data_IF_621914416828
#
_entry.id   IF_621914416828
#
_cell.length_a   1.000
_cell.length_b   1.000
_cell.length_c   1.000
_cell.angle_alpha   90.00
_cell.angle_beta   90.00
_cell.angle_gamma   90.00
#
_symmetry.space_group_name_H-M   'P 1'
#
loop_
_entity.id
_entity.type
_entity.pdbx_description
1 polymer ?
#
# COMPACT_ATOMS: atom_id res chain seq x y z
N UNK A 1 -7.58 7.75 19.72
CA UNK A 1 -6.87 8.93 19.31
C UNK A 1 -7.82 9.67 18.21
N UNK A 2 -7.33 10.86 17.92
CA UNK A 2 -8.32 11.66 16.89
C UNK A 2 -7.59 11.44 15.64
N UNK A 3 -8.05 11.10 14.55
CA UNK A 3 -7.77 11.01 12.97
C UNK A 3 -8.03 12.21 12.51
N UNK A 4 -8.03 12.38 11.41
CA UNK A 4 -7.94 13.18 10.35
C UNK A 4 -9.38 13.37 9.56
N UNK A 5 -10.08 12.01 9.87
CA UNK A 5 -11.57 11.74 9.71
C UNK A 5 -11.88 11.08 10.88
N UNK A 6 -13.27 10.87 10.91
CA UNK A 6 -14.52 10.07 11.42
C UNK A 6 -14.33 8.80 10.62
N UNK A 7 -15.00 8.06 10.98
CA UNK A 7 -15.23 6.48 10.41
C UNK A 7 -16.51 6.43 9.60
N UNK A 8 -17.06 7.13 10.08
CA UNK A 8 -18.13 7.79 8.81
C UNK A 8 -18.25 8.61 7.68
N UNK A 9 -16.77 9.14 7.43
CA UNK A 9 -16.38 10.14 6.90
C UNK A 9 -15.83 9.22 5.79
N UNK A 10 -15.19 7.53 6.12
CA UNK A 10 -14.38 6.56 5.53
C UNK A 10 -15.38 6.05 4.69
N UNK A 11 -16.30 5.30 5.75
CA UNK A 11 -17.74 4.84 4.58
C UNK A 11 -17.93 5.61 3.41
N UNK A 12 -18.47 7.21 3.11
CA UNK A 12 -18.49 8.20 3.08
C UNK A 12 -18.12 8.56 1.47
N UNK A 13 -16.43 7.89 1.82
CA UNK A 13 -15.65 8.20 0.79
C UNK A 13 -16.05 8.05 -0.58
N UNK A 14 -15.57 8.26 -1.57
CA UNK A 14 -15.84 7.96 -3.11
C UNK A 14 -15.06 6.66 -3.53
N UNK A 15 -15.59 5.71 -4.15
CA UNK A 15 -15.00 4.34 -4.23
C UNK A 15 -14.85 5.14 -6.23
N UNK A 16 -13.55 4.18 -6.46
CA UNK A 16 -13.05 4.69 -7.77
C UNK A 16 -13.16 3.32 -8.52
N UNK A 17 -13.04 3.90 -9.57
CA UNK A 17 -13.23 2.26 -10.64
C UNK A 17 -14.17 1.39 -10.77
N UNK A 18 -14.33 0.67 -11.58
CA UNK A 18 -15.01 -0.37 -11.61
C UNK A 18 -14.69 -1.87 -10.80
N UNK A 19 -16.15 -2.16 -9.91
CA UNK A 19 -15.69 -3.32 -9.46
C UNK A 19 -16.13 -4.45 -9.80
N UNK A 20 -14.92 -5.27 -9.62
CA UNK A 20 -14.32 -6.50 -9.94
C UNK A 20 -15.35 -7.55 -8.99
N UNK A 21 -16.57 -8.26 -9.67
CA UNK A 21 -17.45 -9.19 -9.25
C UNK A 21 -17.09 -10.60 -8.96
N UNK A 22 -16.68 -11.00 -10.01
CA UNK A 22 -15.35 -11.78 -10.54
C UNK A 22 -15.18 -13.02 -9.36
N UNK A 23 -14.35 -12.79 -8.66
CA UNK A 23 -14.38 -12.88 -7.53
C UNK A 23 -14.81 -12.78 -5.94
N UNK A 24 -16.27 -12.39 -5.42
CA UNK A 24 -17.45 -12.06 -4.80
C UNK A 24 -17.76 -13.75 -4.65
N UNK A 25 -18.18 -13.49 -3.18
CA UNK A 25 -19.11 -14.99 -2.91
C UNK A 25 -18.21 -15.66 -2.70
N UNK A 26 -16.49 -15.67 -2.27
CA UNK A 26 -15.62 -16.24 -1.85
C UNK A 26 -16.21 -17.43 -0.82
N UNK A 27 -16.83 -16.44 0.68
CA UNK A 27 -17.20 -16.67 1.80
C UNK A 27 -18.36 -17.44 1.91
N UNK A 28 -19.23 -17.73 1.00
CA UNK A 28 -21.11 -18.05 0.87
C UNK A 28 -20.74 -19.66 0.33
N UNK A 29 -19.26 -20.05 -0.04
CA UNK A 29 -19.34 -21.06 -1.03
C UNK A 29 -19.36 -22.26 0.16
N UNK A 30 -20.17 -23.06 -0.13
CA UNK A 30 -20.11 -24.60 1.03
C UNK A 30 -19.50 -25.37 0.61
N UNK A 31 -19.14 -26.23 1.40
CA UNK A 31 -18.21 -27.49 1.59
C UNK A 31 -16.97 -27.16 2.37
N UNK A 32 -16.42 -25.82 2.81
CA UNK A 32 -15.59 -25.77 3.18
C UNK A 32 -14.29 -25.37 2.49
N UNK A 33 -13.02 -25.58 3.06
CA UNK A 33 -12.05 -25.02 2.09
C UNK A 33 -11.28 -25.60 0.84
N UNK A 34 -11.62 -27.07 0.90
CA UNK A 34 -11.40 -27.78 -0.57
C UNK A 34 -12.53 -26.98 -1.80
N UNK A 35 -13.87 -26.82 -1.29
CA UNK A 35 -14.84 -26.18 -2.40
C UNK A 35 -14.49 -25.29 -2.54
N UNK A 36 -14.56 -24.02 -2.02
CA UNK A 36 -13.52 -22.57 -1.45
C UNK A 36 -12.09 -22.64 -2.77
N UNK A 37 -11.37 -23.53 -2.80
CA UNK A 37 -10.61 -23.49 -3.34
C UNK A 37 -10.72 -23.85 -4.63
N UNK A 38 -11.58 -25.06 -5.38
CA UNK A 38 -11.96 -25.57 -6.49
C UNK A 38 -12.91 -24.39 -7.24
N UNK A 39 -13.29 -23.54 -6.40
CA UNK A 39 -13.99 -22.80 -6.37
C UNK A 39 -13.30 -21.19 -7.36
N UNK A 40 -12.63 -20.91 -6.28
CA UNK A 40 -11.05 -19.99 -6.65
C UNK A 40 -10.36 -20.21 -7.97
N UNK A 41 -9.63 -21.25 -7.91
CA UNK A 41 -9.42 -21.75 -9.17
C UNK A 41 -10.33 -21.43 -10.63
N UNK A 42 -11.73 -21.55 -10.28
CA UNK A 42 -12.55 -21.75 -11.37
C UNK A 42 -12.39 -20.33 -12.03
N UNK A 43 -13.11 -19.12 -10.49
CA UNK A 43 -13.06 -17.83 -10.73
C UNK A 43 -12.11 -16.80 -11.26
N UNK A 44 -10.64 -17.71 -11.03
CA UNK A 44 -9.23 -16.77 -11.80
C UNK A 44 -9.10 -17.22 -12.85
N UNK A 45 -9.68 -18.25 -13.63
CA UNK A 45 -9.71 -18.66 -14.60
C UNK A 45 -10.79 -17.22 -15.72
N UNK A 46 -11.83 -16.93 -15.48
CA UNK A 46 -13.18 -15.90 -15.74
C UNK A 46 -12.29 -14.96 -15.57
N UNK A 47 -11.68 -14.33 -14.57
CA UNK A 47 -11.09 -13.19 -14.25
C UNK A 47 -10.08 -13.23 -15.18
N UNK A 48 -9.21 -14.05 -15.21
CA UNK A 48 -8.33 -13.88 -16.15
C UNK A 48 -8.69 -13.90 -17.85
N UNK A 49 -9.32 -14.26 -18.05
CA UNK A 49 -9.96 -14.05 -19.62
C UNK A 49 -10.72 -12.47 -19.46
N UNK A 50 -11.88 -11.97 -18.80
CA UNK A 50 -12.00 -11.02 -18.39
C UNK A 50 -10.91 -9.90 -18.56
N UNK A 51 -9.99 -10.02 -17.14
CA UNK A 51 -9.07 -8.85 -17.60
C UNK A 51 -8.01 -8.33 -18.71
N UNK A 52 -8.03 -9.64 -19.33
CA UNK A 52 -7.05 -10.01 -20.39
C UNK A 52 -8.04 -9.14 -21.95
N UNK A 53 -9.34 -9.06 -21.98
CA UNK A 53 -10.09 -8.01 -23.01
C UNK A 53 -10.19 -6.51 -22.15
N UNK A 54 -9.78 -6.32 -21.01
CA UNK A 54 -9.74 -4.45 -20.70
C UNK A 54 -8.53 -4.03 -21.72
N UNK A 55 -7.93 -4.52 -22.50
CA UNK A 55 -6.54 -4.47 -22.76
C UNK A 55 -5.64 -4.63 -21.75
N UNK A 56 -4.23 -3.39 -22.19
CA UNK A 56 -3.06 -3.50 -21.41
C UNK A 56 -2.25 -1.69 -21.12
N UNK A 57 -1.69 -1.98 -20.19
CA UNK A 57 -1.17 -0.58 -19.82
C UNK A 57 -0.24 0.23 -20.88
N UNK A 58 0.40 1.16 -20.80
CA UNK A 58 1.44 1.82 -21.82
C UNK A 58 2.58 1.33 -21.54
N UNK A 59 2.82 1.84 -20.23
CA UNK A 59 3.89 1.14 -19.38
C UNK A 59 3.90 0.73 -18.15
N UNK A 60 4.66 -0.17 -17.40
CA UNK A 60 5.24 -0.80 -16.17
C UNK A 60 6.48 -0.68 -15.93
N UNK A 61 6.75 -0.27 -14.73
CA UNK A 61 8.13 -0.16 -14.78
C UNK A 61 8.50 -0.16 -12.93
N UNK A 62 9.19 -1.26 -12.70
CA UNK A 62 10.07 -1.62 -11.66
C UNK A 62 11.25 -0.78 -10.94
N UNK A 63 10.66 0.07 -9.77
CA UNK A 63 11.75 0.85 -9.58
C UNK A 63 12.36 0.11 -7.98
N UNK A 64 13.08 -0.16 -7.66
CA UNK A 64 13.92 -0.43 -6.34
C UNK A 64 13.86 0.68 -5.42
N UNK A 65 13.37 1.04 -4.09
CA UNK A 65 13.93 1.62 -3.49
C UNK A 65 14.76 1.14 -2.05
N UNK A 66 14.87 0.13 -1.53
CA UNK A 66 15.26 -0.07 0.09
C UNK A 66 15.36 -1.59 -0.05
N UNK A 67 16.66 -2.06 -0.17
CA UNK A 67 17.10 -3.35 0.64
C UNK A 67 17.44 -3.09 2.02
N UNK A 68 16.54 -4.00 3.22
CA UNK A 68 17.00 -4.38 4.45
C UNK A 68 16.66 -5.76 4.96
N UNK A 69 17.30 -5.57 6.04
CA UNK A 69 17.12 -6.98 7.17
C UNK A 69 15.68 -7.42 7.36
N UNK A 70 14.96 -8.68 6.78
CA UNK A 70 13.76 -8.57 7.86
C UNK A 70 14.00 -9.58 8.69
N UNK A 71 13.36 -10.22 9.96
CA UNK A 71 13.29 -11.38 10.56
C UNK A 71 13.32 -12.46 9.94
N UNK A 72 14.37 -13.53 9.35
CA UNK A 72 13.44 -14.56 8.85
C UNK A 72 12.35 -15.21 9.35
N UNK A 73 12.42 -15.82 10.50
CA UNK A 73 11.82 -16.38 11.36
C UNK A 73 9.90 -15.25 11.01
N UNK A 74 9.75 -14.58 10.66
CA UNK A 74 8.73 -13.46 10.04
C UNK A 74 8.36 -13.70 8.58
N UNK A 75 9.73 -13.59 7.48
CA UNK A 75 9.36 -13.60 6.15
C UNK A 75 9.32 -15.17 5.89
N UNK A 76 9.71 -16.19 6.43
CA UNK A 76 9.58 -17.60 6.09
C UNK A 76 8.42 -18.15 6.87
N UNK A 77 8.23 -17.62 8.14
CA UNK A 77 6.36 -18.01 8.67
C UNK A 77 6.89 -19.34 9.36
N UNK A 78 7.95 -19.58 10.15
CA UNK A 78 8.36 -20.83 10.69
C UNK A 78 8.69 -22.01 9.52
N UNK A 79 8.48 -21.45 8.74
CA UNK A 79 9.19 -23.23 7.62
C UNK A 79 10.49 -23.30 7.26
N UNK A 80 11.39 -22.22 8.32
CA UNK A 80 12.67 -22.39 7.97
C UNK A 80 13.59 -22.35 9.26
N UNK A 81 14.99 -23.72 8.62
CA UNK A 81 15.52 -24.04 9.61
C UNK A 81 16.76 -22.94 9.57
N UNK A 82 16.54 -22.50 8.63
CA UNK A 82 18.31 -21.43 8.52
C UNK A 82 18.39 -20.91 10.01
N UNK A 83 19.59 -20.82 10.57
CA UNK A 83 20.29 -20.21 11.33
C UNK A 83 20.56 -18.64 11.36
N UNK A 84 20.29 -18.21 9.93
CA UNK A 84 20.77 -16.40 9.70
C UNK A 84 19.48 -16.21 10.51
N UNK A 85 19.84 -15.21 11.38
CA UNK A 85 18.27 -14.29 11.82
C UNK A 85 17.54 -13.53 11.03
N UNK A 86 18.60 -12.73 9.80
CA UNK A 86 18.03 -12.17 8.83
C UNK A 86 18.02 -12.89 7.65
N UNK A 87 16.98 -12.38 6.80
CA UNK A 87 17.11 -12.58 5.09
C UNK A 87 16.82 -10.79 4.68
N UNK A 88 17.33 -10.87 3.23
CA UNK A 88 16.70 -9.24 2.78
C UNK A 88 15.99 -9.57 2.13
N UNK A 89 14.90 -8.19 2.38
CA UNK A 89 13.80 -7.83 1.39
C UNK A 89 14.09 -6.80 0.93
N UNK A 90 13.75 -6.86 -0.72
CA UNK A 90 13.82 -5.10 -0.85
C UNK A 90 12.41 -4.45 -1.60
N UNK A 91 12.13 -3.72 -1.29
CA UNK A 91 10.84 -2.85 -1.29
C UNK A 91 11.29 -2.10 -2.30
N UNK A 92 9.96 -1.80 -3.17
CA UNK A 92 9.75 -1.55 -4.89
C UNK A 92 8.71 -0.61 -4.86
N UNK A 93 8.82 0.47 -5.72
CA UNK A 93 7.64 0.99 -6.30
C UNK A 93 7.31 0.14 -7.30
N UNK A 94 5.89 -0.11 -8.14
CA UNK A 94 6.06 0.24 -9.87
C UNK A 94 5.19 1.74 -9.70
N UNK A 95 5.49 1.75 -11.06
CA UNK A 95 4.96 3.18 -11.98
C UNK A 95 4.13 2.31 -13.01
N UNK A 96 2.79 2.53 -13.04
CA UNK A 96 2.29 2.12 -14.06
C UNK A 96 1.65 3.34 -14.84
N UNK A 97 1.29 3.10 -16.27
CA UNK A 97 0.79 4.38 -16.89
C UNK A 97 -0.36 3.21 -17.82
N UNK A 98 -1.20 4.09 -18.22
CA UNK A 98 -2.85 3.98 -19.14
C UNK A 98 -2.66 4.58 -19.89
N UNK A 99 -3.67 4.69 -21.33
CA UNK A 99 -4.63 5.60 -21.50
C UNK A 99 -5.59 5.29 -21.65
N UNK A 100 -6.40 5.94 -21.16
CA UNK A 100 -7.94 5.44 -21.31
C UNK A 100 -8.74 5.71 -22.30
N UNK A 101 -10.11 5.56 -22.27
CA UNK A 101 -10.89 4.92 -23.20
C UNK A 101 -11.19 6.28 -24.11
N UNK A 102 -10.82 7.47 -22.67
CA UNK A 102 -11.16 8.88 -23.96
C UNK A 102 -9.98 9.46 -23.76
N UNK A 103 -8.74 9.20 -24.22
CA UNK A 103 -7.32 9.36 -24.78
C UNK A 103 -6.42 10.35 -23.56
N UNK A 104 -7.22 9.97 -21.81
CA UNK A 104 -6.53 10.54 -21.16
C UNK A 104 -5.11 9.96 -20.66
N UNK A 105 -4.45 10.27 -20.67
CA UNK A 105 -3.03 9.43 -20.36
C UNK A 105 -3.33 9.76 -18.14
N UNK A 106 -2.96 8.46 -17.74
CA UNK A 106 -3.03 7.84 -16.02
C UNK A 106 -1.74 7.83 -15.41
N UNK A 107 -1.12 8.29 -14.90
CA UNK A 107 0.08 7.43 -13.83
C UNK A 107 -0.51 7.22 -12.31
N UNK A 108 -0.16 5.90 -11.88
CA UNK A 108 0.00 5.41 -11.04
C UNK A 108 1.33 5.13 -10.22
N UNK A 109 1.79 4.80 -9.38
CA UNK A 109 2.48 4.50 -8.06
C UNK A 109 2.09 4.03 -7.28
N UNK A 110 2.13 1.92 -7.49
CA UNK A 110 2.17 1.48 -6.47
C UNK A 110 3.25 0.75 -5.55
N UNK A 111 3.09 1.29 -3.69
CA UNK A 111 4.31 1.01 -3.54
C UNK A 111 5.15 2.34 -3.25
N UNK A 112 4.60 3.28 -3.28
CA UNK A 112 5.63 4.62 -3.33
C UNK A 112 5.85 5.20 -2.07
N UNK A 113 6.71 3.98 -1.41
CA UNK A 113 6.87 4.00 0.24
C UNK A 113 7.86 5.10 0.57
N UNK A 114 7.99 6.04 1.84
CA UNK A 114 8.68 6.90 2.05
C UNK A 114 10.07 6.13 3.24
N UNK A 115 11.32 6.11 2.36
CA UNK A 115 11.82 5.01 2.80
C UNK A 115 12.66 6.10 3.99
N UNK A 116 12.55 7.22 4.18
CA UNK A 116 12.78 8.01 4.92
C UNK A 116 11.84 8.06 6.75
N UNK A 117 11.02 8.45 6.15
CA UNK A 117 9.43 8.22 7.37
C UNK A 117 8.93 7.21 7.62
N UNK A 118 9.16 5.64 6.68
CA UNK A 118 8.92 4.20 7.31
C UNK A 118 10.10 4.01 8.01
N UNK A 119 11.25 4.67 8.56
CA UNK A 119 12.64 4.14 9.41
C UNK A 119 11.47 5.02 10.81
N UNK A 120 11.07 5.76 11.02
CA UNK A 120 10.42 5.60 12.04
C UNK A 120 9.08 4.97 12.71
N UNK A 121 8.69 4.62 12.02
CA UNK A 121 7.58 3.03 12.45
C UNK A 121 8.19 2.68 13.30
N UNK A 122 7.60 2.04 14.63
CA UNK A 122 7.61 1.52 16.13
C UNK A 122 8.55 0.13 16.03
N UNK A 123 8.68 -0.50 14.91
CA UNK A 123 9.44 -1.98 14.51
C UNK A 123 10.34 -1.43 14.75
N UNK A 124 10.92 -0.97 13.14
CA UNK A 124 12.25 -0.24 12.90
C UNK A 124 13.33 0.83 13.53
N UNK A 125 12.49 1.78 14.46
CA UNK A 125 12.47 2.24 15.31
C UNK A 125 13.13 1.85 16.77
N UNK A 126 12.78 0.64 17.19
CA UNK A 126 13.28 -0.45 18.46
C UNK A 126 14.29 -1.19 18.04
N UNK A 127 14.75 -1.49 16.34
CA UNK A 127 15.47 -2.17 16.54
C UNK A 127 16.55 -1.02 16.12
N UNK A 128 16.59 -0.28 15.19
CA UNK A 128 17.88 0.97 14.97
C UNK A 128 18.55 0.97 16.80
N UNK A 129 17.49 1.12 17.77
CA UNK A 129 17.91 1.39 18.91
C UNK A 129 18.72 0.03 20.07
N UNK A 130 18.35 -0.74 19.05
CA UNK A 130 19.02 -2.33 19.43
C UNK A 130 19.91 -2.49 18.88
N UNK A 131 20.58 -2.22 17.39
CA UNK A 131 21.96 -2.21 16.66
C UNK A 131 22.84 -1.03 16.65
N UNK A 132 23.88 -1.44 17.01
CA UNK A 132 24.93 -0.58 17.14
C UNK A 132 25.19 0.23 15.59
N UNK A 133 25.43 1.80 15.68
CA UNK A 133 25.51 2.76 14.59
C UNK A 133 25.88 2.12 13.53
N UNK A 134 27.16 1.85 13.46
CA UNK A 134 28.26 0.95 12.29
C UNK A 134 27.63 -0.24 11.78
N UNK A 135 27.10 -0.74 12.68
CA UNK A 135 26.21 -2.43 11.85
C UNK A 135 24.93 -1.59 11.38
N UNK A 136 24.34 -0.63 11.58
CA UNK A 136 22.71 -0.24 10.77
C UNK A 136 23.09 0.65 9.12
N UNK A 137 24.30 0.81 9.04
CA UNK A 137 24.80 1.51 7.74
C UNK A 137 25.60 0.60 6.68
N UNK A 138 25.79 -0.56 7.87
CA UNK A 138 25.86 -1.84 6.69
C UNK A 138 24.59 -3.05 6.04
N UNK A 139 23.51 -2.54 6.74
CA UNK A 139 22.40 -3.51 6.95
C UNK A 139 21.56 -2.80 5.83
N UNK A 140 21.58 -1.39 5.45
CA UNK A 140 20.18 -1.24 4.41
C UNK A 140 20.82 -0.51 3.58
N UNK A 141 20.73 -1.07 2.14
CA UNK A 141 20.87 -0.19 1.14
C UNK A 141 19.72 1.01 -0.03
N UNK A 142 20.18 2.07 0.13
CA UNK A 142 19.55 2.51 -0.67
C UNK A 142 19.80 2.79 -2.12
N UNK A 143 18.71 2.51 -2.78
CA UNK A 143 18.39 2.22 -4.28
C UNK A 143 18.19 3.79 -5.04
N UNK A 144 17.10 4.28 -4.58
CA UNK A 144 16.62 5.41 -5.07
C UNK A 144 15.54 5.89 -4.20
N UNK A 145 14.90 6.99 -4.58
CA UNK A 145 13.62 7.63 -3.70
C UNK A 145 12.63 7.53 -4.91
N UNK A 146 11.48 7.91 -3.90
CA UNK A 146 10.51 8.01 -5.56
C UNK A 146 10.63 8.98 -6.06
N UNK A 147 10.78 10.44 -6.12
CA UNK A 147 10.75 11.53 -6.55
C UNK A 147 12.31 10.94 -7.62
N UNK A 148 13.39 10.57 -7.13
CA UNK A 148 14.52 10.41 -8.37
C UNK A 148 14.44 9.42 -9.51
N UNK A 149 13.04 8.02 -9.03
CA UNK A 149 12.83 7.39 -9.71
C UNK A 149 11.96 8.05 -11.22
N UNK A 150 10.83 8.89 -10.48
CA UNK A 150 10.02 9.80 -11.23
C UNK A 150 10.48 10.97 -12.56
N UNK A 151 11.56 11.44 -11.66
CA UNK A 151 12.62 12.22 -12.73
C UNK A 151 13.07 11.73 -13.76
N UNK A 152 13.73 10.72 -13.44
CA UNK A 152 14.41 9.64 -14.63
C UNK A 152 13.82 9.11 -15.81
N UNK A 153 11.90 8.99 -14.96
CA UNK A 153 11.06 8.17 -16.19
C UNK A 153 10.52 9.64 -16.85
N UNK A 154 10.77 10.88 -16.62
CA UNK A 154 10.10 11.86 -17.28
C UNK A 154 8.91 12.40 -16.72
N UNK A 155 8.33 11.95 -15.71
CA UNK A 155 7.16 11.81 -14.92
C UNK A 155 7.47 13.20 -14.00
N UNK A 156 6.33 14.21 -13.90
CA UNK A 156 6.52 15.48 -13.14
C UNK A 156 5.26 14.88 -11.88
N UNK A 157 5.60 15.51 -10.75
CA UNK A 157 4.71 14.95 -9.42
C UNK A 157 3.33 15.39 -9.61
N UNK A 158 2.73 16.01 -10.27
CA UNK A 158 1.53 16.96 -10.50
C UNK A 158 1.04 15.99 -11.65
N UNK A 159 1.94 15.15 -12.68
CA UNK A 159 1.43 13.85 -13.38
C UNK A 159 0.90 12.60 -12.64
N UNK A 160 1.15 13.19 -11.20
CA UNK A 160 0.73 11.83 -10.74
C UNK A 160 -1.11 11.89 -9.92
N UNK A 161 -1.82 10.38 -11.03
CA UNK A 161 -2.91 10.65 -10.53
C UNK A 161 -3.40 10.19 -9.46
N UNK A 162 -2.61 8.93 -9.28
CA UNK A 162 -2.77 7.83 -8.07
C UNK A 162 -1.73 7.29 -7.57
N UNK A 163 -1.93 7.19 -6.07
CA UNK A 163 -0.92 6.51 -5.09
C UNK A 163 -1.88 4.97 -5.09
N UNK A 164 -1.23 3.85 -4.74
CA UNK A 164 -1.65 2.51 -4.44
C UNK A 164 -0.90 1.52 -3.47
N UNK A 165 -1.29 1.60 -2.62
CA UNK A 165 -0.90 0.87 -1.27
C UNK A 165 -1.77 0.03 -1.08
N UNK A 166 -0.40 -1.87 -0.98
CA UNK A 166 -1.37 -2.81 -0.58
C UNK A 166 -1.76 -2.83 0.53
N UNK A 167 -1.22 -2.35 1.22
CA UNK A 167 -1.71 -2.11 2.90
C UNK A 167 -0.70 -1.12 3.65
N UNK A 168 -1.40 -0.19 4.88
CA UNK A 168 -0.28 1.03 5.16
C UNK A 168 0.81 0.22 6.36
N UNK A 169 1.09 -0.72 6.37
CA UNK A 169 2.86 -1.14 7.13
C UNK A 169 3.53 -0.57 6.40
N UNK A 170 4.30 0.59 7.69
CA UNK A 170 5.37 1.17 7.63
C UNK A 170 5.08 2.69 6.61
N UNK A 171 3.99 2.75 5.68
CA UNK A 171 3.83 4.33 5.24
C UNK A 171 3.63 5.28 5.94
N UNK A 172 3.95 6.35 5.51
CA UNK A 172 3.71 7.68 6.10
C UNK A 172 3.29 8.30 4.99
N UNK A 173 2.00 9.26 4.86
CA UNK A 173 1.87 9.36 3.53
C UNK A 173 2.14 11.28 3.64
N UNK A 174 2.12 11.65 4.43
CA UNK A 174 2.16 13.01 4.95
C UNK A 174 3.00 14.00 4.03
N UNK A 175 4.47 12.95 3.72
CA UNK A 175 5.03 14.08 1.91
C UNK A 175 4.42 14.06 1.21
N UNK A 176 3.27 13.25 0.65
CA UNK A 176 2.80 12.41 0.01
C UNK A 176 1.42 13.28 -0.45
N UNK A 177 0.67 13.35 0.36
CA UNK A 177 -0.61 14.16 -0.18
C UNK A 177 -0.71 15.71 0.91
N UNK A 178 -0.11 15.68 1.66
CA UNK A 178 0.29 17.07 2.76
C UNK A 178 -0.36 16.45 3.98
N UNK A 179 -0.23 17.69 4.81
CA UNK A 179 -1.33 17.92 6.20
C UNK A 179 -1.77 18.80 6.07
N UNK A 180 -3.12 19.27 6.97
CA UNK A 180 -4.19 20.06 7.10
C UNK A 180 -3.34 21.04 8.58
N UNK A 181 -2.32 20.41 9.22
CA UNK A 181 -1.78 21.41 10.30
C UNK A 181 -0.34 21.25 10.40
N UNK A 182 0.07 22.11 11.05
CA UNK A 182 2.37 22.18 11.24
C UNK A 182 2.72 20.95 11.61
N UNK A 183 3.80 20.04 10.54
CA UNK A 183 4.08 18.72 11.67
C UNK A 183 5.31 19.17 12.11
N UNK A 184 5.45 18.75 13.37
CA UNK A 184 6.61 19.11 14.05
C UNK A 184 8.60 18.89 13.63
N UNK A 185 8.05 17.19 12.86
CA UNK A 185 9.18 17.07 12.41
C UNK A 185 9.70 17.60 10.48
N UNK A 186 8.62 18.72 10.10
CA UNK A 186 8.77 19.26 9.17
C UNK A 186 9.04 20.42 8.85
N UNK A 187 8.30 21.07 9.89
CA UNK A 187 8.57 22.60 10.27
C UNK A 187 7.75 23.29 11.04
N UNK A 188 7.57 24.70 10.99
CA UNK A 188 6.56 25.48 11.38
C UNK A 188 5.15 25.35 10.98
N UNK A 189 5.13 25.04 9.55
CA UNK A 189 3.91 25.31 8.47
C UNK A 189 3.43 23.73 7.98
N UNK A 190 2.05 23.35 7.86
CA UNK A 190 1.79 22.65 7.31
C UNK A 190 2.19 21.77 5.89
N UNK A 191 2.56 20.51 5.94
CA UNK A 191 3.05 19.80 4.99
C UNK A 191 2.46 19.81 3.09
N UNK A 192 2.76 20.51 2.84
CA UNK A 192 2.49 20.83 1.33
C UNK A 192 3.01 19.57 0.52
N UNK A 193 1.54 18.94 -0.38
CA UNK A 193 1.71 17.63 -0.85
C UNK A 193 2.14 17.28 -2.10
N UNK A 194 3.60 16.75 -2.10
CA UNK A 194 4.43 16.68 -3.39
C UNK A 194 3.75 15.98 -4.65
N UNK A 195 2.45 15.18 -4.07
CA UNK A 195 1.77 14.85 -5.58
C UNK A 195 0.35 15.65 -5.52
N UNK A 196 0.07 16.54 -5.77
CA UNK A 196 -0.92 17.76 -4.90
C UNK A 196 -2.31 17.48 -5.95
N UNK A 197 -2.14 16.53 -7.10
CA UNK A 197 -3.44 16.09 -7.88
C UNK A 197 -3.51 14.54 -7.32
N UNK A 198 -2.69 13.71 -7.07
CA UNK A 198 -3.03 12.45 -6.55
C UNK A 198 -4.18 12.09 -5.44
N UNK A 199 -4.56 11.03 -6.27
CA UNK A 199 -6.07 9.44 -4.96
C UNK A 199 -5.07 8.50 -4.33
N UNK A 200 -5.06 8.63 -3.13
CA UNK A 200 -4.75 7.28 -2.36
C UNK A 200 -5.29 6.71 -2.36
N UNK A 201 -5.28 4.94 -3.44
CA UNK A 201 -6.39 4.33 -3.61
C UNK A 201 -6.08 3.34 -1.88
N UNK A 202 -7.02 2.97 -1.13
CA UNK A 202 -6.15 1.91 -0.40
C UNK A 202 -7.79 1.90 0.39
N UNK A 203 -7.35 0.29 0.68
CA UNK A 203 -8.69 -0.41 1.21
C UNK A 203 -9.18 0.03 2.48
N UNK A 204 -10.77 0.32 2.48
CA UNK A 204 -11.59 1.02 3.37
C UNK A 204 -10.88 0.47 4.86
N UNK A 205 -10.78 -0.98 5.16
CA UNK A 205 -10.69 -1.67 6.18
C UNK A 205 -8.84 -1.27 6.44
N UNK A 206 -8.81 -0.53 6.16
CA UNK A 206 -6.79 0.14 6.27
C UNK A 206 -7.17 1.17 6.93
N UNK A 207 -7.74 1.70 6.57
CA UNK A 207 -7.98 3.21 7.26
C UNK A 207 -8.85 3.13 8.53
N UNK A 208 -9.95 2.11 8.63
CA UNK A 208 -10.35 1.85 9.90
C UNK A 208 -9.66 1.68 10.76
N UNK A 209 -9.10 0.78 10.19
CA UNK A 209 -8.09 -0.21 11.49
C UNK A 209 -6.93 1.34 11.82
N UNK A 210 -6.59 2.12 11.48
CA UNK A 210 -5.83 3.38 12.12
C UNK A 210 -6.23 3.56 13.33
N UNK A 211 -7.66 3.55 13.74
CA UNK A 211 -8.53 4.11 14.41
C UNK A 211 -8.30 2.83 15.76
N UNK A 212 -8.30 2.30 15.51
CA UNK A 212 -8.11 0.99 16.77
C UNK A 212 -7.30 0.13 16.37
N UNK A 213 -6.34 -0.18 16.24
CA UNK A 213 -4.37 -1.43 15.49
C UNK A 213 -5.16 -2.21 16.86
N UNK A 214 -5.03 -3.50 16.40
CA UNK A 214 -4.55 -4.80 16.96
C UNK A 214 -3.38 -4.73 17.51
N UNK A 215 -2.85 -5.00 18.91
CA UNK A 215 -1.32 -5.21 19.53
C UNK A 215 -0.54 -5.92 18.50
N UNK A 216 -1.15 -6.82 18.03
CA UNK A 216 -0.05 -7.21 16.62
C UNK A 216 0.44 -6.71 15.77
N UNK A 217 -0.34 -5.78 15.19
CA UNK A 217 -0.19 -4.67 14.16
C UNK A 217 0.06 -3.33 14.78
N UNK A 218 0.53 -2.37 15.80
CA UNK A 218 1.05 -1.70 15.89
C UNK A 218 2.45 -1.80 15.81
N UNK A 219 3.06 -2.39 15.77
CA UNK A 219 4.10 -2.25 15.37
C UNK A 219 4.99 -1.76 14.22
N UNK A 220 4.32 -2.04 13.36
CA UNK A 220 4.23 -1.80 11.86
C UNK A 220 3.44 -0.66 10.95
N UNK A 221 2.58 -0.19 12.05
CA UNK A 221 1.57 1.05 11.30
C UNK A 221 2.20 2.36 12.29
N UNK A 222 2.21 3.66 11.58
CA UNK A 222 2.36 4.82 12.16
C UNK A 222 0.94 5.73 12.31
N UNK A 223 -0.15 5.05 12.76
CA UNK A 223 -1.45 5.29 12.74
C UNK A 223 -1.64 7.09 13.43
N UNK A 224 -0.75 7.49 14.09
CA UNK A 224 0.03 9.21 14.57
C UNK A 224 0.38 10.00 13.10
N UNK A 225 1.04 9.36 12.47
CA UNK A 225 0.90 10.08 10.94
C UNK A 225 -0.13 10.18 10.43
N UNK A 226 -1.35 9.58 10.36
CA UNK A 226 -2.68 10.09 9.58
C UNK A 226 -3.60 10.97 10.48
N UNK A 227 -3.01 11.65 11.41
CA UNK A 227 -3.71 12.18 12.33
C UNK A 227 -4.65 13.71 11.62
N UNK A 228 -3.55 14.17 10.88
CA UNK A 228 -3.67 15.30 10.22
C UNK A 228 -3.45 15.56 8.49
N UNK A 229 -3.49 14.34 7.80
CA UNK A 229 -3.64 13.87 6.76
C UNK A 229 -4.63 14.32 5.92
N UNK A 230 -4.42 14.89 4.48
CA UNK A 230 -5.48 15.08 4.22
C UNK A 230 -6.52 14.29 3.78
N UNK A 231 -7.69 14.84 4.08
CA UNK A 231 -9.10 13.35 3.98
C UNK A 231 -9.22 13.29 3.13
N UNK A 232 -9.68 14.43 2.01
CA UNK A 232 -9.36 14.54 0.83
C UNK A 232 -8.71 14.33 -0.20
N UNK A 233 -7.51 13.61 -0.21
CA UNK A 233 -6.57 13.38 -0.76
C UNK A 233 -6.60 11.60 -0.82
N UNK A 234 -7.51 10.98 -0.02
CA UNK A 234 -7.60 9.55 -0.21
C UNK A 234 -9.09 8.91 -0.69
N UNK A 235 -9.08 7.54 -0.78
CA UNK A 235 -10.37 7.18 -1.70
C UNK A 235 -10.39 5.55 -1.26
N UNK A 236 -10.79 5.25 -0.04
CA UNK A 236 -11.32 4.06 0.84
C UNK A 236 -12.19 3.38 -0.64
N UNK A 237 -11.94 1.96 -0.72
CA UNK A 237 -12.27 1.14 -1.72
C UNK A 237 -12.43 -0.28 -1.00
N UNK A 238 -13.56 -0.99 -1.53
CA UNK A 238 -13.69 -2.47 -0.73
C UNK A 238 -14.06 -3.25 -2.05
N UNK A 239 -13.08 -4.38 -1.43
CA UNK A 239 -12.51 -5.71 -2.58
C UNK A 239 -11.62 -5.42 -3.86
N UNK A 240 -12.13 -5.58 -5.33
CA UNK A 240 -11.24 -5.85 -6.32
C UNK A 240 -11.41 -4.75 -7.53
N UNK A 241 -10.98 -4.12 -8.09
CA UNK A 241 -11.59 -3.11 -8.62
C UNK A 241 -10.52 -3.00 -10.18
N UNK A 242 -11.37 -2.72 -10.75
CA UNK A 242 -10.49 -2.54 -12.43
C UNK A 242 -10.62 -0.70 -12.45
N UNK A 243 -9.25 -0.35 -12.99
CA UNK A 243 -8.63 0.96 -12.31
C UNK A 243 -8.83 1.63 -14.47
N UNK A 244 -8.37 0.64 -15.07
CA UNK A 244 -8.35 0.99 -16.61
C UNK A 244 -7.81 -0.33 -17.22
N UNK A 245 -7.49 -0.28 -18.58
CA UNK A 245 -7.27 -1.16 -19.63
C UNK A 245 -5.75 -2.10 -18.88
N UNK A 246 -5.85 -3.07 -18.64
CA UNK A 246 -5.10 -4.12 -18.03
C UNK A 246 -4.17 -3.47 -16.59
N UNK A 247 -4.88 -2.58 -16.08
CA UNK A 247 -4.82 -2.28 -14.29
C UNK A 247 -6.11 -2.35 -13.59
N UNK A 248 -5.49 -3.29 -12.55
CA UNK A 248 -6.66 -4.05 -11.50
C UNK A 248 -5.90 -4.47 -10.23
N UNK A 249 -6.50 -3.97 -9.73
CA UNK A 249 -6.38 -3.71 -8.06
C UNK A 249 -7.03 -5.35 -7.53
N UNK A 250 -6.63 -6.54 -6.78
CA UNK A 250 -6.98 -7.79 -6.93
C UNK A 250 -6.87 -7.93 -5.09
N UNK A 251 -8.56 -7.51 -4.11
CA UNK A 251 -7.91 -7.54 -2.89
C UNK A 251 -7.92 -9.20 -2.46
N UNK A 252 -6.44 -9.14 -1.36
CA UNK A 252 -5.88 -10.41 -1.32
C UNK A 252 -6.05 -10.70 0.29
N UNK A 253 -7.00 -10.62 1.18
CA UNK A 253 -7.52 -11.65 1.85
C UNK A 253 -6.16 -12.48 3.10
N UNK A 254 -5.45 -11.99 3.13
CA UNK A 254 -4.38 -12.60 4.63
C UNK A 254 -3.74 -11.24 5.19
N UNK A 255 -2.84 -10.90 4.66
CA UNK A 255 -1.68 -9.89 5.66
C UNK A 255 -1.69 -9.63 6.36
N UNK A 256 -2.42 -8.41 6.69
CA UNK A 256 -3.31 -7.96 8.03
C UNK A 256 -3.94 -8.39 9.17
N UNK A 257 -4.95 -9.28 8.52
CA UNK A 257 -5.98 -9.48 9.21
C UNK A 257 -5.48 -10.77 10.50
N UNK A 258 -5.69 -10.58 11.82
CA UNK A 258 -5.46 -10.98 13.17
C UNK A 258 -7.11 -11.89 13.49
N UNK A 259 -8.06 -11.64 12.62
CA UNK A 259 -9.28 -12.54 12.58
C UNK A 259 -10.15 -11.92 11.18
N UNK A 260 -10.82 -13.12 11.31
CA UNK A 260 -11.98 -13.12 10.34
C UNK A 260 -12.89 -11.89 10.43
N UNK A 261 -13.77 -11.70 9.49
CA UNK A 261 -15.24 -11.33 10.12
C UNK A 261 -15.85 -12.88 10.43
N UNK A 262 -16.41 -13.15 11.75
CA UNK A 262 -17.16 -14.35 11.77
C UNK A 262 -18.86 -14.23 11.47
N UNK A 263 -19.12 -14.76 11.45
CA UNK A 263 -20.68 -15.19 10.57
C UNK A 263 -21.69 -13.90 10.99
#
# INVERSE_FOLDING_TARGET
MKLAWHDTDVLDMPTLGTPITTLGGLADIPGGYGAQLGWARTRAKALRTEFAATGTPDSVTTCDLVTLPYPTRFGLFRASRAIAPFLAITNRMLVIRWTESDGRRRVLLFEPSDVQLGRTTPYFAALARRTPGPLRSLMVTEHGTVLGHLARLGIAPEDVDYLLFDHLHTQDLRRWIGTSTPQPDFGDGPVEPVFPNAKVIVQRHELLAMSELHPLQRPWYQPDAYRDVRPDALSAVDGSLLLGPGVAVVSTPATCWATRPSC
#
